data_IF_682297757335
#
_entry.id   IF_682297757335
#
_cell.length_a   1.000
_cell.length_b   1.000
_cell.length_c   1.000
_cell.angle_alpha   90.00
_cell.angle_beta   90.00
_cell.angle_gamma   90.00
#
_symmetry.space_group_name_H-M   'P 1'
#
loop_
_entity.id
_entity.type
_entity.pdbx_description
1 polymer ?
#
# COMPACT_ATOMS: atom_id res chain seq x y z
N UNK A 1 9.11 36.87 -4.84
CA UNK A 1 8.38 36.52 -3.79
C UNK A 1 9.47 35.48 -2.99
N UNK A 2 9.91 35.97 -1.89
CA UNK A 2 11.01 34.97 -1.14
C UNK A 2 10.75 34.22 -0.07
N UNK A 3 11.69 32.79 -1.27
CA UNK A 3 11.22 31.76 -0.23
C UNK A 3 12.28 31.89 0.95
N UNK A 4 11.83 32.18 2.34
CA UNK A 4 12.61 32.26 3.34
C UNK A 4 12.93 31.00 3.53
N UNK A 5 14.05 30.82 3.65
CA UNK A 5 14.97 29.18 4.65
C UNK A 5 14.30 29.06 5.72
N UNK A 6 13.60 27.78 5.93
CA UNK A 6 13.45 27.51 6.64
C UNK A 6 14.77 26.92 7.73
N UNK A 7 14.37 27.60 8.82
CA UNK A 7 15.46 27.50 9.80
C UNK A 7 15.78 25.38 10.15
N UNK A 8 17.10 25.27 10.50
CA UNK A 8 17.19 23.75 10.92
C UNK A 8 16.18 23.71 11.98
N UNK A 9 15.90 22.16 11.76
CA UNK A 9 14.67 22.10 13.30
C UNK A 9 15.46 21.68 14.09
N UNK A 10 14.07 21.80 15.14
CA UNK A 10 14.93 22.30 16.85
C UNK A 10 14.95 20.76 17.26
N UNK A 11 16.54 20.57 18.10
CA UNK A 11 16.69 19.44 18.01
C UNK A 11 15.41 18.72 19.72
N UNK A 12 15.32 18.11 19.05
CA UNK A 12 13.73 17.21 19.91
C UNK A 12 14.74 15.82 21.22
N UNK A 13 15.93 16.12 21.16
CA UNK A 13 16.39 14.70 21.89
C UNK A 13 18.20 14.84 21.90
N UNK A 14 18.82 14.70 23.07
CA UNK A 14 20.14 15.31 23.10
C UNK A 14 21.11 14.69 21.84
N UNK A 15 22.01 15.35 21.49
CA UNK A 15 23.18 15.01 20.43
C UNK A 15 23.75 13.64 20.71
N UNK A 16 23.52 12.97 19.35
CA UNK A 16 24.06 11.70 19.44
C UNK A 16 25.81 12.16 18.94
N UNK A 17 26.19 11.33 20.24
CA UNK A 17 27.79 12.00 20.29
C UNK A 17 28.66 10.87 20.22
N UNK A 18 27.70 9.63 20.27
CA UNK A 18 29.16 8.27 20.23
C UNK A 18 28.75 7.68 18.67
N UNK A 19 29.51 7.23 18.61
CA UNK A 19 30.08 6.26 17.05
C UNK A 19 30.17 4.88 16.89
N UNK A 20 29.73 4.22 16.07
CA UNK A 20 30.29 2.60 15.71
C UNK A 20 30.82 2.51 14.57
N UNK A 21 31.98 2.44 14.35
CA UNK A 21 32.68 2.00 13.15
C UNK A 21 33.23 0.46 12.65
N UNK A 22 32.51 -0.01 11.49
CA UNK A 22 32.56 -1.10 11.17
C UNK A 22 32.73 -1.13 9.63
N UNK A 23 33.88 -2.50 9.35
CA UNK A 23 33.98 -2.52 7.88
C UNK A 23 33.23 -3.29 7.18
N UNK A 24 32.87 -3.27 5.74
CA UNK A 24 32.15 -3.92 5.09
C UNK A 24 32.80 -4.35 3.88
N UNK A 25 32.55 -5.71 3.16
CA UNK A 25 32.92 -5.74 1.89
C UNK A 25 31.81 -4.91 0.71
N UNK A 26 32.36 -4.97 -0.55
CA UNK A 26 31.88 -4.25 -1.55
C UNK A 26 30.41 -4.92 -2.17
N UNK A 27 30.21 -6.04 -1.70
CA UNK A 27 28.95 -6.76 -1.48
C UNK A 27 27.94 -6.33 -0.64
N UNK A 28 28.01 -6.50 0.38
CA UNK A 28 27.70 -5.97 1.57
C UNK A 28 27.60 -4.28 1.56
N UNK A 29 27.66 -3.37 1.09
CA UNK A 29 27.78 -1.99 1.19
C UNK A 29 26.75 -1.91 0.08
N UNK A 30 27.21 -2.56 -1.20
CA UNK A 30 25.80 -2.60 -2.31
C UNK A 30 24.65 -2.70 -1.67
N UNK A 31 24.60 -3.85 -0.79
CA UNK A 31 23.14 -4.64 -0.63
C UNK A 31 22.32 -3.59 0.72
N UNK A 32 23.46 -2.76 1.02
CA UNK A 32 23.33 -1.54 2.01
C UNK A 32 22.23 -0.27 0.98
N UNK A 33 23.31 -0.02 -0.01
CA UNK A 33 22.80 1.11 -0.88
C UNK A 33 21.09 0.37 -1.37
N UNK A 34 21.53 -0.52 -1.70
CA UNK A 34 19.78 -0.92 -2.74
C UNK A 34 18.62 -0.61 -1.24
N UNK A 35 18.97 -1.14 -0.61
CA UNK A 35 18.02 -0.80 0.63
C UNK A 35 17.95 0.32 0.94
N UNK A 36 18.64 1.42 0.87
CA UNK A 36 18.62 2.76 1.00
C UNK A 36 17.67 3.68 0.40
N UNK A 37 18.30 3.12 -0.84
CA UNK A 37 17.27 3.81 -2.23
C UNK A 37 15.53 3.14 -2.21
N UNK A 38 15.48 1.95 -2.00
CA UNK A 38 14.17 0.97 -1.89
C UNK A 38 13.57 1.28 -0.90
N UNK A 39 13.90 2.11 0.38
CA UNK A 39 13.14 2.65 1.66
C UNK A 39 13.65 3.96 1.90
N UNK A 40 13.93 4.85 0.58
CA UNK A 40 13.82 6.33 1.35
C UNK A 40 14.36 7.14 2.53
N UNK A 41 15.05 6.19 3.35
CA UNK A 41 16.25 6.04 4.67
C UNK A 41 17.67 6.75 4.23
N UNK A 42 17.86 7.25 4.99
CA UNK A 42 19.60 7.29 5.14
C UNK A 42 19.86 5.56 5.44
N UNK A 43 21.37 5.52 5.18
CA UNK A 43 21.76 4.39 6.27
C UNK A 43 22.37 4.24 7.39
N UNK A 44 22.48 5.70 7.69
CA UNK A 44 22.26 5.63 9.45
C UNK A 44 21.23 5.49 10.02
N UNK A 45 19.98 5.76 9.31
CA UNK A 45 18.83 5.51 10.13
C UNK A 45 18.26 4.03 9.79
N UNK A 46 18.66 3.61 8.85
CA UNK A 46 18.38 1.97 8.27
C UNK A 46 19.23 1.33 9.24
N UNK A 47 20.73 1.01 9.66
CA UNK A 47 21.22 0.69 10.65
C UNK A 47 20.84 0.96 11.98
N UNK A 48 19.99 2.02 12.59
CA UNK A 48 19.19 2.30 14.05
C UNK A 48 18.28 1.67 14.09
N UNK A 49 17.55 1.82 12.91
CA UNK A 49 16.60 1.35 13.00
C UNK A 49 16.37 -0.36 13.05
N UNK A 50 17.21 -1.35 12.31
CA UNK A 50 17.68 -2.45 12.35
C UNK A 50 18.06 -2.99 13.63
N UNK A 51 19.06 -2.07 14.07
CA UNK A 51 20.25 -2.80 15.46
C UNK A 51 19.07 -2.13 16.75
N UNK A 52 18.47 -1.21 16.94
CA UNK A 52 18.02 -1.10 18.36
C UNK A 52 16.38 -1.17 18.65
N UNK A 53 15.96 -1.25 17.52
CA UNK A 53 14.36 -2.00 17.24
C UNK A 53 14.24 -3.47 17.22
N UNK A 54 15.04 -4.18 17.35
CA UNK A 54 15.03 -5.41 16.64
C UNK A 54 14.78 -5.79 15.25
N UNK A 55 15.03 -6.81 14.80
CA UNK A 55 14.98 -7.36 13.04
C UNK A 55 13.40 -7.16 12.99
N UNK A 56 12.73 -7.34 13.44
CA UNK A 56 11.33 -7.76 13.53
C UNK A 56 10.17 -6.48 12.82
N UNK A 57 10.60 -5.41 13.29
CA UNK A 57 10.13 -4.22 12.49
C UNK A 57 10.58 -4.34 10.89
N UNK A 58 9.37 -4.85 9.96
CA UNK A 58 9.27 -5.17 8.37
C UNK A 58 8.98 -3.50 7.94
N UNK A 59 10.41 -3.76 7.26
CA UNK A 59 10.49 -2.25 6.78
C UNK A 59 9.78 -1.96 5.48
N UNK A 60 8.15 -1.22 5.51
CA UNK A 60 8.13 -1.33 3.96
C UNK A 60 8.28 -0.09 3.24
N UNK A 61 8.36 -0.18 2.06
CA UNK A 61 8.77 1.14 0.49
C UNK A 61 7.55 1.29 0.81
N UNK A 62 6.79 2.41 1.26
CA UNK A 62 5.73 2.89 1.36
C UNK A 62 5.07 3.32 0.30
N UNK A 63 6.16 3.92 -1.18
CA UNK A 63 5.81 3.86 -2.02
C UNK A 63 5.17 3.17 -2.51
N UNK A 64 6.06 2.02 -3.02
CA UNK A 64 5.58 1.09 -3.94
C UNK A 64 4.37 0.52 -3.13
N UNK A 65 3.68 0.55 -1.95
CA UNK A 65 2.64 -0.37 -1.19
C UNK A 65 1.58 0.59 -1.81
N UNK A 66 1.50 2.21 -1.44
CA UNK A 66 0.72 3.23 -2.60
C UNK A 66 0.50 2.50 -3.95
N UNK A 67 1.13 2.74 -4.69
CA UNK A 67 0.87 2.15 -5.92
C UNK A 67 0.42 0.94 -6.06
N UNK A 68 0.75 -0.05 -5.60
CA UNK A 68 0.25 -1.61 -5.40
C UNK A 68 -1.26 -1.29 -4.91
N UNK A 69 -1.61 -0.53 -4.01
CA UNK A 69 -3.14 0.33 -3.52
C UNK A 69 -3.67 0.90 -4.36
N UNK A 70 -3.75 1.71 -5.18
CA UNK A 70 -3.74 2.40 -6.11
C UNK A 70 -3.88 1.68 -7.48
N UNK A 71 -3.51 0.95 -8.15
CA UNK A 71 -3.84 -0.42 -8.97
C UNK A 71 -4.89 -1.09 -8.82
N UNK A 72 -4.90 -1.34 -7.45
CA UNK A 72 -6.19 -2.35 -6.55
C UNK A 72 -7.34 -1.78 -6.48
N UNK A 73 -7.46 -0.33 -6.11
CA UNK A 73 -8.14 0.41 -6.34
C UNK A 73 -9.23 1.13 -7.53
N UNK A 74 -8.33 1.05 -8.83
CA UNK A 74 -8.77 1.30 -9.69
C UNK A 74 -9.62 -0.11 -10.52
N UNK A 75 -8.88 -1.11 -10.52
CA UNK A 75 -9.56 -2.58 -10.07
C UNK A 75 -11.04 -2.95 -9.81
N UNK A 76 -10.82 -2.29 -8.87
CA UNK A 76 -12.28 -1.91 -7.74
C UNK A 76 -13.52 -1.05 -8.59
N UNK A 77 -12.64 -0.06 -8.96
CA UNK A 77 -13.69 0.82 -9.40
C UNK A 77 -14.01 0.50 -10.72
N UNK A 78 -12.95 -0.15 -11.91
CA UNK A 78 -13.49 -0.96 -12.39
C UNK A 78 -14.77 -2.11 -12.28
N UNK A 79 -14.64 -2.68 -11.45
CA UNK A 79 -15.46 -3.68 -11.21
C UNK A 79 -16.98 -3.22 -10.75
N UNK A 80 -16.97 -2.05 -9.76
CA UNK A 80 -18.17 -1.05 -9.53
C UNK A 80 -18.53 -0.82 -10.70
N UNK A 81 -18.10 -0.21 -11.66
CA UNK A 81 -18.71 0.31 -13.26
C UNK A 81 -19.62 -0.36 -13.71
N UNK A 82 -19.00 -2.02 -14.00
CA UNK A 82 -19.61 -3.29 -14.51
C UNK A 82 -20.85 -3.63 -13.81
N UNK A 83 -20.73 -3.53 -12.48
CA UNK A 83 -22.06 -3.95 -11.67
C UNK A 83 -22.87 -2.38 -12.22
N UNK A 84 -22.81 -1.89 -12.07
CA UNK A 84 -23.64 -0.26 -11.74
C UNK A 84 -24.25 -0.48 -13.68
N UNK A 85 -23.91 -1.06 -14.41
CA UNK A 85 -24.03 -1.10 -15.94
C UNK A 85 -25.06 -2.47 -15.89
N UNK A 86 -24.72 -3.29 -15.53
CA UNK A 86 -25.85 -4.69 -15.23
C UNK A 86 -27.24 -3.72 -14.52
N UNK A 87 -26.59 -3.30 -13.24
CA UNK A 87 -27.70 -2.59 -12.68
C UNK A 87 -28.87 -1.62 -13.63
N UNK A 88 -28.55 -0.92 -14.13
CA UNK A 88 -28.86 0.07 -14.94
C UNK A 88 -29.73 -0.99 -16.44
N UNK A 89 -29.10 -1.66 -17.08
CA UNK A 89 -29.66 -2.73 -18.15
C UNK A 89 -30.86 -3.81 -17.29
N UNK A 90 -30.80 -4.42 -16.08
CA UNK A 90 -31.88 -4.72 -15.34
C UNK A 90 -33.11 -3.64 -15.41
N UNK A 91 -32.73 -2.84 -14.74
CA UNK A 91 -33.68 -1.95 -14.69
C UNK A 91 -34.62 -1.25 -15.74
N UNK A 92 -33.87 -1.15 -16.75
CA UNK A 92 -34.24 -0.85 -18.51
C UNK A 92 -35.60 -2.22 -19.05
N UNK A 93 -34.99 -3.07 -18.57
CA UNK A 93 -35.81 -4.65 -18.93
C UNK A 93 -36.79 -4.71 -17.90
N UNK A 94 -36.58 -4.64 -16.71
CA UNK A 94 -38.17 -4.78 -16.03
C UNK A 94 -39.55 -3.40 -16.27
N UNK A 95 -38.52 -2.51 -16.64
CA UNK A 95 -39.54 -1.37 -17.19
C UNK A 95 -40.20 -2.08 -18.62
N UNK A 96 -39.99 -2.70 -19.40
CA UNK A 96 -40.76 -3.36 -20.91
C UNK A 96 -41.18 -4.40 -19.85
N UNK A 97 -41.21 -4.64 -19.00
CA UNK A 97 -42.01 -6.24 -18.10
C UNK A 97 -41.36 -7.56 -18.78
N UNK A 98 -40.03 -7.69 -19.13
CA UNK A 98 -39.09 -8.10 -19.43
C UNK A 98 -38.30 -8.64 -18.17
N UNK A 99 -37.95 -9.89 -17.62
CA UNK A 99 -37.41 -10.31 -16.46
C UNK A 99 -36.29 -10.97 -17.39
N UNK A 100 -35.38 -10.86 -17.74
CA UNK A 100 -34.10 -11.58 -18.42
C UNK A 100 -33.64 -12.41 -17.19
N UNK A 101 -34.29 -13.36 -17.07
CA UNK A 101 -33.63 -14.85 -15.81
C UNK A 101 -32.42 -14.88 -16.13
N UNK A 102 -31.63 -14.38 -17.27
CA UNK A 102 -30.16 -14.57 -17.76
C UNK A 102 -29.23 -13.50 -17.46
N UNK A 103 -29.97 -12.60 -17.21
CA UNK A 103 -29.54 -11.00 -16.53
C UNK A 103 -29.51 -11.12 -15.06
N UNK A 104 -30.25 -12.01 -14.52
CA UNK A 104 -30.38 -12.10 -13.35
C UNK A 104 -29.20 -13.12 -12.71
N UNK A 105 -29.24 -14.01 -13.48
CA UNK A 105 -27.92 -14.97 -13.65
C UNK A 105 -26.86 -14.48 -13.56
N UNK A 106 -26.34 -13.78 -14.36
CA UNK A 106 -24.84 -13.28 -14.66
C UNK A 106 -24.73 -11.92 -13.64
N UNK A 107 -26.17 -11.27 -13.00
CA UNK A 107 -25.35 -10.42 -11.93
C UNK A 107 -24.95 -10.94 -10.95
N UNK A 108 -25.79 -11.75 -10.58
CA UNK A 108 -25.61 -12.29 -9.33
C UNK A 108 -24.23 -13.07 -9.65
N UNK A 109 -23.81 -13.87 -10.39
CA UNK A 109 -22.01 -14.28 -10.69
C UNK A 109 -21.13 -13.41 -10.61
N UNK A 110 -21.27 -11.96 -11.58
CA UNK A 110 -20.44 -11.09 -11.09
C UNK A 110 -20.32 -10.34 -9.72
N UNK A 111 -21.35 -10.38 -8.67
CA UNK A 111 -21.94 -9.88 -7.68
C UNK A 111 -21.00 -10.73 -6.62
N UNK A 112 -21.07 -12.06 -6.68
CA UNK A 112 -20.49 -12.72 -5.88
C UNK A 112 -19.41 -12.49 -6.34
N UNK A 113 -19.02 -12.35 -7.17
CA UNK A 113 -17.41 -12.43 -7.41
C UNK A 113 -16.42 -11.09 -7.10
N UNK A 114 -17.02 -9.82 -6.96
CA UNK A 114 -16.93 -9.17 -6.26
C UNK A 114 -17.25 -8.99 -4.75
N UNK A 115 -17.92 -9.65 -4.31
CA UNK A 115 -17.57 -9.61 -2.74
C UNK A 115 -16.63 -10.44 -2.52
N UNK A 116 -16.14 -11.77 -2.95
CA UNK A 116 -15.64 -13.15 -2.85
C UNK A 116 -13.63 -11.75 -2.91
N UNK A 117 -13.40 -11.45 -3.68
CA UNK A 117 -12.23 -9.96 -3.78
C UNK A 117 -12.38 -9.06 -2.97
N UNK A 118 -13.91 -8.24 -2.65
CA UNK A 118 -13.53 -7.48 -1.63
C UNK A 118 -13.53 -7.60 -0.32
N UNK A 119 -13.66 -8.91 -0.27
CA UNK A 119 -13.40 -9.56 1.05
C UNK A 119 -12.00 -10.34 0.82
N UNK A 120 -11.28 -10.82 0.42
CA UNK A 120 -9.66 -11.07 0.31
C UNK A 120 -8.83 -9.71 0.12
N UNK A 121 -9.21 -8.14 -0.37
CA UNK A 121 -8.50 -7.36 0.13
C UNK A 121 -8.88 -7.00 1.24
N UNK A 122 -9.44 -6.51 2.30
CA UNK A 122 -9.96 -6.46 3.61
C UNK A 122 -9.03 -7.30 4.28
N UNK A 123 -9.41 -8.55 3.64
CA UNK A 123 -7.91 -9.37 4.57
C UNK A 123 -6.73 -9.03 4.43
N UNK A 124 -6.18 -8.88 3.67
CA UNK A 124 -4.94 -8.54 2.76
C UNK A 124 -4.63 -7.21 3.52
N UNK A 125 -5.25 -6.13 3.49
CA UNK A 125 -5.13 -4.60 4.22
C UNK A 125 -4.93 -4.78 5.53
N UNK A 126 -6.11 -5.76 5.83
CA UNK A 126 -5.66 -5.67 7.74
C UNK A 126 -4.31 -6.61 7.94
N UNK A 127 -4.12 -7.49 7.22
CA UNK A 127 -2.73 -8.11 7.15
C UNK A 127 -1.28 -6.95 7.18
N UNK A 128 -1.16 -6.59 6.37
CA UNK A 128 -0.46 -5.17 5.96
C UNK A 128 -0.62 -3.93 7.03
N UNK A 129 -1.53 -3.51 7.55
CA UNK A 129 -1.52 -2.74 8.78
C UNK A 129 -1.46 -3.61 9.96
N UNK A 130 -1.18 -4.68 10.29
CA UNK A 130 -0.72 -5.53 11.29
C UNK A 130 0.46 -5.39 11.25
N UNK A 131 1.03 -5.78 10.25
CA UNK A 131 2.83 -5.44 9.59
C UNK A 131 3.46 -4.35 9.77
N UNK A 132 2.38 -3.09 9.64
CA UNK A 132 2.94 -1.76 9.49
C UNK A 132 3.12 -1.30 11.03
N UNK A 133 2.37 -1.71 11.63
CA UNK A 133 1.93 -1.10 12.94
C UNK A 133 2.87 -1.96 13.94
N UNK A 134 2.92 -3.22 13.97
CA UNK A 134 3.91 -3.41 15.26
C UNK A 134 5.55 -2.82 14.68
#
# INVERSE_FOLDING_TARGET
>A
MNKRQLGRPQMVQGKRDRKVDVRFTSEEFDLILKLETALGMSKADLIRSKVLTGSDRVIVNAERLILALDLLGTEMGRAGNNINQLARYANALKRQGILSVVVAERYNILLANYQDNQKRLEVLLRKVIRLAGK
#
